data_IF_047001268943
#
_entry.id   IF_047001268943
#
_cell.length_a   1.000
_cell.length_b   1.000
_cell.length_c   1.000
_cell.angle_alpha   90.00
_cell.angle_beta   90.00
_cell.angle_gamma   90.00
#
_symmetry.space_group_name_H-M   'P 1'
#
loop_
_entity.id
_entity.type
_entity.pdbx_description
1 polymer ?
#
# COMPACT_ATOMS: atom_id res chain seq x y z
N UNK A 1 -27.37 31.43 -41.55
CA UNK A 1 -26.21 29.75 -41.67
C UNK A 1 -24.77 30.10 -41.94
N UNK A 2 -24.38 30.12 -39.95
CA UNK A 2 -22.68 30.39 -40.37
C UNK A 2 -21.64 29.77 -41.00
N UNK A 3 -20.68 30.85 -41.17
CA UNK A 3 -19.52 30.86 -41.75
C UNK A 3 -18.42 30.18 -40.89
N UNK A 4 -17.47 29.57 -41.03
CA UNK A 4 -16.13 29.33 -40.93
C UNK A 4 -15.07 28.67 -41.63
N UNK A 5 -14.25 28.98 -42.14
CA UNK A 5 -13.45 28.84 -42.91
C UNK A 5 -12.01 27.43 -42.38
N UNK A 6 -11.27 26.59 -43.16
CA UNK A 6 -10.34 25.61 -43.03
C UNK A 6 -9.32 26.13 -42.14
N UNK A 7 -9.15 25.52 -41.30
CA UNK A 7 -7.51 26.04 -40.74
C UNK A 7 -6.86 24.59 -41.28
N UNK A 8 -5.78 24.91 -42.27
CA UNK A 8 -4.52 24.23 -42.52
C UNK A 8 -3.63 24.06 -41.52
N UNK A 9 -2.56 22.99 -42.00
CA UNK A 9 -1.10 22.91 -41.63
C UNK A 9 -1.26 22.22 -40.26
N UNK A 10 -1.37 20.53 -40.48
CA UNK A 10 -0.24 20.15 -39.65
C UNK A 10 0.63 20.45 -39.69
N UNK A 11 1.99 21.40 -38.56
CA UNK A 11 3.18 20.80 -38.71
C UNK A 11 3.32 19.68 -37.82
N UNK A 12 3.68 18.65 -38.41
CA UNK A 12 3.96 17.62 -37.92
C UNK A 12 5.56 17.20 -37.34
N UNK A 13 5.57 16.79 -35.57
CA UNK A 13 7.01 15.49 -35.67
C UNK A 13 5.57 14.75 -34.60
N UNK A 14 5.29 14.02 -34.68
CA UNK A 14 5.76 12.40 -34.43
C UNK A 14 6.44 10.84 -35.08
N UNK A 15 6.88 10.72 -34.78
CA UNK A 15 7.79 9.20 -35.63
C UNK A 15 6.53 8.50 -36.30
N UNK A 16 6.47 8.82 -37.54
CA UNK A 16 6.52 8.28 -38.70
C UNK A 16 5.15 6.64 -38.89
N UNK A 17 3.92 6.63 -38.01
CA UNK A 17 2.91 6.78 -38.75
C UNK A 17 2.03 7.33 -37.69
N UNK A 18 1.23 7.99 -37.96
CA UNK A 18 0.20 9.13 -37.20
C UNK A 18 -0.95 8.55 -35.82
N UNK A 19 -0.17 7.61 -35.17
CA UNK A 19 -1.01 6.64 -33.87
C UNK A 19 -0.02 7.78 -32.78
N UNK A 20 -1.06 8.35 -31.87
CA UNK A 20 -0.67 8.39 -30.62
C UNK A 20 -0.54 7.44 -29.50
N UNK A 21 0.29 7.23 -29.03
CA UNK A 21 0.97 6.81 -28.22
C UNK A 21 0.41 7.12 -26.55
N UNK A 22 0.00 6.17 -25.47
CA UNK A 22 0.34 6.73 -24.05
C UNK A 22 0.27 5.45 -23.13
N UNK A 23 1.35 5.96 -22.52
CA UNK A 23 2.48 5.52 -21.64
C UNK A 23 0.98 4.87 -20.36
N UNK A 24 0.86 3.58 -19.76
CA UNK A 24 0.31 2.96 -18.74
C UNK A 24 1.39 2.26 -17.99
N UNK A 25 1.08 2.40 -16.33
CA UNK A 25 1.80 1.78 -15.36
C UNK A 25 1.02 0.08 -15.34
N UNK A 26 1.75 -0.56 -15.80
CA UNK A 26 1.80 -2.67 -15.38
C UNK A 26 1.69 -2.65 -14.15
N UNK A 27 3.04 -2.45 -13.45
CA UNK A 27 3.16 -2.86 -12.51
C UNK A 27 3.82 -1.59 -11.89
N UNK A 28 3.84 -1.10 -10.24
CA UNK A 28 4.75 -0.39 -9.73
C UNK A 28 4.59 -0.96 -7.85
N UNK A 29 5.99 -0.67 -7.60
CA UNK A 29 6.91 -0.94 -6.19
C UNK A 29 7.35 0.32 -5.79
N UNK A 30 6.42 -0.10 -4.10
CA UNK A 30 6.88 0.97 -3.16
C UNK A 30 7.33 0.53 -2.45
N UNK A 31 8.57 0.77 -1.82
CA UNK A 31 9.50 0.47 -0.46
C UNK A 31 9.74 1.32 0.27
N UNK A 32 9.91 0.58 1.84
CA UNK A 32 10.14 0.96 2.42
C UNK A 32 11.19 0.36 4.14
N UNK A 33 12.60 0.52 3.98
CA UNK A 33 13.36 -0.27 4.76
C UNK A 33 13.71 0.63 5.75
N UNK A 34 13.24 0.07 7.42
CA UNK A 34 14.46 0.58 8.75
C UNK A 34 15.44 -0.15 9.27
N UNK A 35 16.66 0.63 9.02
CA UNK A 35 17.57 0.13 9.49
C UNK A 35 17.57 -0.49 11.20
N UNK A 36 18.57 -1.33 11.19
CA UNK A 36 18.45 -1.82 12.71
C UNK A 36 20.34 -1.05 12.91
N UNK A 37 19.87 -0.26 13.94
CA UNK A 37 21.80 -0.28 15.15
C UNK A 37 22.29 -1.37 15.06
N UNK A 38 21.33 -2.19 15.73
CA UNK A 38 21.47 -3.38 16.30
C UNK A 38 20.93 -4.60 15.71
N UNK A 39 21.17 -5.26 14.70
CA UNK A 39 20.91 -6.29 13.81
C UNK A 39 19.80 -7.66 14.27
N UNK A 40 20.66 -8.01 15.57
CA UNK A 40 19.90 -9.22 15.75
C UNK A 40 18.60 -8.71 16.59
N UNK A 41 18.63 -7.51 17.23
CA UNK A 41 17.62 -7.07 17.73
C UNK A 41 16.19 -6.76 16.54
N UNK A 42 16.90 -6.24 15.37
CA UNK A 42 16.10 -5.98 14.15
C UNK A 42 15.22 -7.51 13.96
N UNK A 43 16.05 -8.64 14.06
CA UNK A 43 15.58 -9.85 13.51
C UNK A 43 14.81 -10.76 14.55
N UNK A 44 15.08 -10.26 15.88
CA UNK A 44 14.04 -10.88 16.99
C UNK A 44 13.17 -10.02 16.88
N UNK A 45 12.79 -8.51 16.77
CA UNK A 45 11.51 -7.57 16.81
C UNK A 45 10.60 -8.51 14.74
N UNK A 46 11.40 -8.37 14.42
CA UNK A 46 10.73 -8.80 12.75
C UNK A 46 9.84 -10.33 13.27
N UNK A 47 10.68 -11.03 14.29
CA UNK A 47 10.49 -12.67 14.33
C UNK A 47 8.91 -12.43 15.27
N UNK A 48 9.11 -11.33 16.10
CA UNK A 48 7.48 -11.00 16.83
C UNK A 48 6.39 -10.60 16.22
N UNK A 49 6.77 -9.73 15.28
CA UNK A 49 5.88 -8.78 14.16
C UNK A 49 5.36 -10.40 13.68
N UNK A 50 6.04 -11.45 12.90
CA UNK A 50 5.79 -12.26 12.32
C UNK A 50 4.43 -13.11 12.75
N UNK A 51 4.41 -13.44 14.30
CA UNK A 51 3.51 -14.06 15.51
C UNK A 51 2.82 -13.60 15.65
N UNK A 52 2.55 -12.16 16.23
CA UNK A 52 1.18 -11.08 15.88
C UNK A 52 0.64 -10.71 15.39
N UNK A 53 0.48 -11.21 13.91
CA UNK A 53 -0.11 -10.42 13.16
C UNK A 53 -0.43 -11.35 11.83
N UNK A 54 -0.55 -12.52 12.05
CA UNK A 54 -1.14 -13.86 11.21
C UNK A 54 -2.43 -12.95 10.40
N UNK A 55 -2.91 -12.54 11.36
CA UNK A 55 -4.24 -11.97 11.01
C UNK A 55 -4.35 -10.73 10.38
N UNK A 56 -3.52 -10.23 9.98
CA UNK A 56 -4.02 -8.83 9.10
C UNK A 56 -4.57 -8.72 7.88
N UNK A 57 -5.00 -10.02 7.27
CA UNK A 57 -5.76 -10.35 6.30
C UNK A 57 -6.94 -10.21 6.63
N UNK A 58 -7.72 -10.17 7.71
CA UNK A 58 -8.47 -10.09 8.48
C UNK A 58 -9.43 -8.81 8.01
N UNK A 59 -11.13 -8.61 7.33
CA UNK A 59 -11.57 -7.02 7.44
C UNK A 59 -11.48 -5.90 7.70
N UNK A 60 -11.06 -5.98 9.02
CA UNK A 60 -10.95 -4.80 9.65
C UNK A 60 -9.27 -4.37 10.23
N UNK A 61 -8.34 -5.06 9.71
CA UNK A 61 -6.85 -5.51 10.15
C UNK A 61 -6.93 -4.34 8.69
N UNK A 62 -6.95 -4.81 7.64
CA UNK A 62 -7.63 -4.77 5.83
C UNK A 62 -7.83 -3.36 5.85
N UNK A 63 -8.67 -2.88 6.81
CA UNK A 63 -9.22 -1.34 6.52
C UNK A 63 -8.04 -0.50 7.19
N UNK A 64 -7.77 -1.07 8.52
CA UNK A 64 -6.56 0.02 8.77
C UNK A 64 -5.14 0.36 7.44
N UNK A 65 -4.42 -0.70 7.68
CA UNK A 65 -3.41 -0.96 6.30
C UNK A 65 -3.69 -0.07 5.07
N UNK A 66 -4.90 -0.49 4.41
CA UNK A 66 -5.31 0.19 3.51
C UNK A 66 -5.90 1.61 3.57
N UNK A 67 -6.45 2.33 4.57
CA UNK A 67 -7.47 2.97 4.99
C UNK A 67 -8.70 2.68 3.78
N UNK A 68 -9.35 2.23 3.49
CA UNK A 68 -10.45 1.53 2.61
C UNK A 68 -11.39 0.77 3.32
N UNK A 69 -12.86 0.65 3.44
CA UNK A 69 -13.69 0.08 3.98
C UNK A 69 -13.69 -1.52 3.32
N UNK A 70 -13.80 -1.98 4.27
CA UNK A 70 -13.66 -3.33 3.58
C UNK A 70 -14.82 -3.61 4.49
N UNK A 71 -16.00 -4.28 4.00
CA UNK A 71 -17.47 -5.19 3.93
C UNK A 71 -17.47 -6.36 3.54
N UNK A 72 -18.39 -6.91 3.94
CA UNK A 72 -18.75 -8.36 3.24
C UNK A 72 -19.18 -8.38 1.52
N UNK A 73 -19.50 -7.49 0.93
CA UNK A 73 -19.75 -6.79 -0.09
C UNK A 73 -18.46 -6.59 -0.98
N UNK A 74 -17.21 -5.95 -0.28
CA UNK A 74 -16.31 -5.59 -0.94
C UNK A 74 -15.53 -6.84 -1.76
N UNK A 75 -15.52 -6.59 -3.18
CA UNK A 75 -14.71 -8.17 -4.05
C UNK A 75 -13.61 -8.06 -3.56
N UNK A 76 -13.13 -8.67 -4.07
CA UNK A 76 -11.40 -9.35 -3.86
C UNK A 76 -11.00 -10.26 -2.96
N UNK A 77 -9.60 -10.55 -2.88
CA UNK A 77 -9.30 -11.64 -2.25
C UNK A 77 -8.39 -10.86 -0.56
N UNK A 78 -8.54 -10.71 0.40
CA UNK A 78 -8.10 -10.40 1.87
C UNK A 78 -7.08 -11.52 2.30
N UNK A 79 -5.98 -12.19 2.67
CA UNK A 79 -5.14 -12.84 3.24
C UNK A 79 -4.35 -12.99 3.70
N UNK A 80 -3.52 -13.12 5.13
CA UNK A 80 -1.98 -13.10 5.45
C UNK A 80 -1.44 -14.40 5.08
N UNK A 81 -0.51 -14.56 4.84
CA UNK A 81 0.13 -15.79 5.01
C UNK A 81 2.01 -15.23 4.76
N UNK A 82 2.72 -16.23 5.86
CA UNK A 82 4.06 -16.31 6.33
C UNK A 82 4.76 -17.43 5.08
N UNK A 83 5.40 -16.90 4.57
CA UNK A 83 6.31 -17.62 3.15
C UNK A 83 7.82 -17.32 3.83
N UNK A 84 8.02 -18.85 4.00
CA UNK A 84 9.32 -19.02 4.64
C UNK A 84 10.52 -19.75 2.91
N UNK A 85 11.13 -18.77 3.01
CA UNK A 85 12.46 -19.48 1.57
C UNK A 85 13.63 -19.34 2.58
N UNK A 86 14.20 -20.42 2.63
CA UNK A 86 15.34 -21.60 3.74
C UNK A 86 15.11 -20.63 4.69
N UNK A 87 15.82 -19.46 5.78
CA UNK A 87 15.53 -19.25 6.94
C UNK A 87 15.34 -17.91 6.56
N UNK A 88 14.69 -17.34 6.01
CA UNK A 88 13.93 -15.95 5.50
C UNK A 88 12.39 -16.03 5.90
N UNK A 89 11.72 -15.95 6.86
CA UNK A 89 10.32 -15.62 6.50
C UNK A 89 9.97 -13.88 6.39
N UNK A 90 8.76 -14.81 5.26
CA UNK A 90 8.53 -13.20 4.82
C UNK A 90 6.65 -13.07 5.38
N UNK A 91 6.30 -11.86 5.37
CA UNK A 91 4.76 -11.98 5.79
C UNK A 91 4.46 -10.85 4.63
N UNK A 92 2.97 -11.78 4.00
CA UNK A 92 2.52 -11.38 3.14
C UNK A 92 1.03 -11.03 3.45
N UNK A 93 0.45 -9.64 3.28
CA UNK A 93 -0.75 -9.37 3.23
C UNK A 93 -1.17 -8.77 1.65
N UNK A 94 -2.34 -9.61 1.27
CA UNK A 94 -2.62 -9.58 0.22
C UNK A 94 -3.84 -8.37 0.14
N UNK A 95 -4.38 -7.73 -0.72
CA UNK A 95 -5.37 -6.86 -0.33
C UNK A 95 -5.80 -6.99 -2.38
N UNK A 96 -6.77 -7.32 -2.15
CA UNK A 96 -7.39 -7.92 -3.86
C UNK A 96 -5.75 -7.75 -5.16
N UNK A 97 -5.49 -7.51 -6.05
CA UNK A 97 -4.58 -7.76 -6.95
C UNK A 97 -3.27 -6.16 -6.08
N UNK A 98 -3.49 -6.28 -4.57
CA UNK A 98 -2.19 -5.78 -4.36
C UNK A 98 -1.51 -6.59 -3.53
N UNK A 99 -0.19 -6.84 -3.28
CA UNK A 99 0.49 -7.73 -2.10
C UNK A 99 1.09 -6.86 -1.60
N UNK A 100 1.55 -6.76 0.04
CA UNK A 100 2.10 -6.12 1.05
C UNK A 100 3.31 -7.49 1.05
N UNK A 101 4.08 -6.99 1.09
CA UNK A 101 5.64 -8.16 1.46
C UNK A 101 6.09 -7.26 2.50
N UNK A 102 6.47 -7.92 3.78
CA UNK A 102 7.68 -7.51 4.79
C UNK A 102 8.44 -8.48 4.87
N UNK A 103 9.62 -8.75 5.18
CA UNK A 103 10.95 -9.17 5.01
C UNK A 103 11.72 -8.90 5.85
N UNK A 104 12.81 -9.73 6.65
CA UNK A 104 14.48 -9.16 6.81
C UNK A 104 15.20 -9.34 5.88
N UNK A 105 15.72 -7.95 5.25
CA UNK A 105 16.86 -8.28 4.08
C UNK A 105 18.03 -7.76 4.96
N UNK A 106 18.99 -8.40 4.18
CA UNK A 106 20.66 -8.22 4.02
C UNK A 106 21.39 -8.51 5.52
N UNK A 107 20.37 -9.30 6.78
CA UNK A 107 21.02 -9.12 8.12
C UNK A 107 20.72 -8.17 8.64
N UNK A 108 20.33 -6.72 8.38
CA UNK A 108 19.85 -5.58 9.32
C UNK A 108 19.02 -4.48 8.73
N UNK A 109 17.82 -4.89 7.43
CA UNK A 109 16.77 -4.32 7.82
C UNK A 109 15.65 -4.94 7.87
N UNK A 110 14.80 -3.83 7.57
CA UNK A 110 13.18 -4.33 7.69
C UNK A 110 12.46 -3.79 6.15
N UNK A 111 12.18 -4.97 5.03
CA UNK A 111 11.62 -3.82 4.27
C UNK A 111 10.50 -4.43 3.81
N UNK A 112 9.67 -3.54 3.86
CA UNK A 112 7.80 -3.27 3.61
C UNK A 112 7.81 -2.71 2.38
N UNK A 113 7.07 -3.23 1.28
CA UNK A 113 7.69 -3.87 0.00
C UNK A 113 5.97 -3.59 -0.32
N UNK A 114 5.25 -2.81 -0.85
CA UNK A 114 4.09 -2.93 -1.44
C UNK A 114 4.37 -2.90 -3.11
N UNK A 115 3.11 -4.21 -4.11
CA UNK A 115 3.19 -3.53 -5.52
C UNK A 115 1.59 -3.89 -6.08
N UNK A 116 1.85 -2.49 -6.45
CA UNK A 116 0.07 -2.83 -7.72
C UNK A 116 0.67 -3.27 -8.46
N UNK A 117 -0.10 -4.39 -9.33
CA UNK A 117 -0.05 -5.10 -9.66
C UNK A 117 -1.91 -4.62 -10.94
N UNK A 118 -2.70 -4.13 -9.94
CA UNK A 118 -4.02 -3.33 -10.82
C UNK A 118 -4.25 -1.77 -9.77
N UNK A 119 -4.43 -0.81 -10.69
CA UNK A 119 -4.26 0.55 -10.07
C UNK A 119 -5.86 0.82 -9.35
N UNK A 120 -6.66 0.06 -10.63
CA UNK A 120 -8.11 0.09 -10.68
C UNK A 120 -8.76 -0.68 -8.97
N UNK A 121 -7.86 -1.17 -8.23
CA UNK A 121 -8.10 -1.46 -7.10
C UNK A 121 -8.26 -0.70 -6.18
N UNK A 122 -7.31 0.62 -6.02
CA UNK A 122 -7.47 1.59 -5.76
C UNK A 122 -8.37 2.72 -6.25
N UNK A 123 -8.78 2.89 -7.14
CA UNK A 123 -9.89 3.74 -8.04
C UNK A 123 -8.83 4.17 -8.44
N UNK A 124 -7.86 4.29 -9.43
CA UNK A 124 -7.04 4.96 -9.99
C UNK A 124 -6.46 4.60 -11.60
N UNK A 125 -6.68 4.82 -12.78
CA UNK A 125 -6.59 4.79 -13.49
C UNK A 125 -4.96 4.57 -14.37
N UNK A 126 -4.55 3.63 -15.18
CA UNK A 126 -3.20 3.07 -15.38
C UNK A 126 -2.72 3.89 -15.96
N UNK A 127 -3.19 5.25 -16.06
CA UNK A 127 -2.05 6.11 -16.58
C UNK A 127 -0.65 6.66 -15.89
N UNK A 128 0.40 7.18 -16.63
CA UNK A 128 1.88 7.41 -16.13
C UNK A 128 1.35 8.98 -15.68
N UNK A 129 0.61 9.54 -15.47
CA UNK A 129 0.10 10.80 -15.35
C UNK A 129 0.01 10.29 -13.70
N UNK A 130 -0.85 9.34 -13.07
CA UNK A 130 -1.09 8.93 -11.76
C UNK A 130 0.30 8.59 -10.87
N UNK A 131 1.38 8.24 -11.33
CA UNK A 131 2.12 7.75 -10.54
C UNK A 131 2.39 8.21 -9.74
N UNK A 132 2.97 9.94 -9.34
CA UNK A 132 2.63 10.25 -8.15
C UNK A 132 1.89 10.09 -6.76
N UNK A 133 0.71 10.01 -7.83
CA UNK A 133 -0.78 9.76 -6.25
C UNK A 133 -0.81 8.16 -5.88
N UNK A 134 -0.10 7.36 -6.81
CA UNK A 134 0.61 5.55 -6.48
C UNK A 134 1.29 6.01 -5.70
N UNK A 135 2.40 6.41 -5.96
CA UNK A 135 3.40 6.30 -5.06
C UNK A 135 3.31 7.03 -3.52
N UNK A 136 1.81 8.05 -3.24
CA UNK A 136 1.96 8.25 -2.18
C UNK A 136 0.83 7.51 -1.50
N UNK A 137 -0.43 7.10 -1.96
CA UNK A 137 -0.89 5.53 -1.62
C UNK A 137 0.23 4.33 -1.41
N UNK A 138 1.36 4.11 -2.05
CA UNK A 138 1.66 2.94 -1.63
C UNK A 138 2.98 3.50 -0.27
N UNK A 139 3.38 4.30 -0.41
CA UNK A 139 4.22 5.07 1.18
C UNK A 139 3.27 5.01 2.29
N UNK A 140 2.05 5.53 2.21
CA UNK A 140 0.91 5.66 3.31
C UNK A 140 0.41 4.04 3.37
N UNK A 141 0.06 3.33 2.66
CA UNK A 141 0.53 1.66 3.02
C UNK A 141 1.30 1.36 4.32
N UNK A 142 2.58 1.32 3.61
CA UNK A 142 3.93 0.89 4.49
C UNK A 142 3.67 1.69 5.43
N UNK A 143 3.80 2.96 5.34
CA UNK A 143 4.13 3.65 7.10
C UNK A 143 2.46 2.88 7.78
N UNK A 144 1.19 2.55 7.63
CA UNK A 144 0.51 2.35 8.15
C UNK A 144 0.36 0.67 8.91
N UNK A 145 1.20 0.06 7.85
CA UNK A 145 1.39 -1.33 8.48
C UNK A 145 2.84 -1.02 9.83
N UNK A 146 3.43 -0.28 9.53
CA UNK A 146 4.59 -0.30 10.69
C UNK A 146 3.49 0.40 11.91
N UNK A 147 2.31 1.74 11.70
CA UNK A 147 1.70 1.83 12.83
C UNK A 147 1.12 0.63 13.73
N UNK A 148 0.71 -0.13 12.59
CA UNK A 148 -0.21 -1.27 12.88
C UNK A 148 0.19 -2.11 13.79
N UNK A 149 1.99 -2.40 13.53
CA UNK A 149 2.35 -3.30 14.07
C UNK A 149 3.20 -2.88 15.42
N UNK A 150 3.47 -1.56 15.61
CA UNK A 150 4.00 -0.73 16.71
C UNK A 150 2.88 -0.81 17.34
N UNK A 151 1.59 -1.02 17.48
CA UNK A 151 0.04 -1.17 18.52
C UNK A 151 0.34 -2.35 19.01
N UNK A 152 0.23 -2.98 17.95
CA UNK A 152 0.25 -4.28 18.19
C UNK A 152 1.32 -5.04 19.72
N UNK A 153 2.72 -4.59 19.17
CA UNK A 153 3.74 -4.87 20.15
C UNK A 153 3.52 -4.25 21.41
N UNK A 154 3.12 -2.81 21.30
CA UNK A 154 3.07 -2.14 22.67
C UNK A 154 2.12 -2.72 23.90
N UNK A 155 0.91 -3.05 23.07
CA UNK A 155 0.03 -3.17 24.28
C UNK A 155 -0.34 -4.74 24.42
N UNK A 156 0.21 -5.56 24.13
CA UNK A 156 0.18 -7.14 24.56
C UNK A 156 -0.95 -7.69 23.92
N UNK A 157 -1.30 -6.64 22.51
CA UNK A 157 -3.16 -6.55 22.61
C UNK A 157 -3.27 -7.68 20.75
N UNK A 158 -3.30 -9.10 21.37
CA UNK A 158 -3.66 -9.78 20.16
C UNK A 158 -5.05 -9.68 19.50
N UNK A 159 -5.37 -9.79 18.69
CA UNK A 159 -6.32 -10.07 17.87
C UNK A 159 -7.10 -8.93 17.84
N UNK A 160 -7.65 -8.09 19.60
CA UNK A 160 -9.09 -7.34 19.30
C UNK A 160 -9.09 -6.04 19.42
N UNK A 161 -7.39 -5.67 19.70
CA UNK A 161 -7.52 -4.19 20.46
C UNK A 161 -7.41 -2.77 19.20
N UNK A 162 -7.28 -3.19 18.19
CA UNK A 162 -6.37 -2.01 16.95
C UNK A 162 -7.61 -1.51 16.48
N UNK A 163 -8.27 -0.31 17.57
CA UNK A 163 -9.54 0.95 16.99
C UNK A 163 -8.89 1.96 17.41
N UNK A 164 -7.84 2.29 18.07
CA UNK A 164 -7.57 3.62 18.37
C UNK A 164 -6.41 4.09 17.84
N UNK A 165 -5.45 3.45 16.40
CA UNK A 165 -4.49 4.39 15.37
C UNK A 165 -5.42 5.13 14.63
N UNK A 166 -6.49 5.18 14.15
CA UNK A 166 -7.13 5.67 13.09
C UNK A 166 -7.98 6.81 13.57
N UNK A 167 -8.51 7.11 14.52
CA UNK A 167 -9.43 8.17 14.84
C UNK A 167 -8.72 9.73 14.62
N UNK A 168 -9.17 10.61 14.02
CA UNK A 168 -8.67 11.98 14.45
C UNK A 168 -8.83 12.09 15.27
N UNK A 169 -7.64 13.21 16.32
CA UNK A 169 -7.85 13.48 17.66
C UNK A 169 -8.48 14.42 17.73
N UNK A 170 -9.55 14.06 18.50
CA UNK A 170 -10.76 14.74 18.83
C UNK A 170 -9.94 16.17 19.45
N UNK A 171 -10.07 17.41 19.14
CA UNK A 171 -9.67 18.41 19.40
C UNK A 171 -10.68 19.12 20.72
N UNK A 172 -10.05 19.21 22.36
CA UNK A 172 -11.13 19.54 23.47
C UNK A 172 -12.50 19.94 23.63
N UNK A 173 -12.83 20.29 21.90
CA UNK A 173 -14.18 20.54 21.84
C UNK A 173 -15.03 19.55 21.08
N UNK A 174 -14.69 18.22 21.26
CA UNK A 174 -15.49 17.17 20.57
C UNK A 174 -16.25 17.02 19.56
N UNK A 175 -16.34 18.15 18.72
CA UNK A 175 -16.57 17.70 17.13
C UNK A 175 -15.50 17.04 16.03
N UNK A 176 -16.01 16.02 14.95
CA UNK A 176 -15.39 15.21 14.30
C UNK A 176 -15.27 15.86 13.17
N UNK A 177 -13.86 16.12 12.42
CA UNK A 177 -13.65 16.75 11.28
C UNK A 177 -14.23 15.63 10.23
N UNK A 178 -15.28 16.12 8.94
CA UNK A 178 -15.51 15.34 8.26
C UNK A 178 -14.23 15.76 7.02
N UNK A 179 -13.41 14.31 6.44
CA UNK A 179 -13.04 14.48 5.44
C UNK A 179 -12.98 13.24 4.88
#
# INVERSE_FOLDING_TARGET
MAPAHPHGAATARPGTAGYDWSLSIWQMEVSLTQIFDRPVRGREFFEEIIRDNLDLGRPDRVQLIFGRRVTKRTPGEFRTRVIQDGVHPSLHIAYKNFDLKQYFKEGRGCRTEGTFRNTDDFRVNRGLSNLPYLQKIGRQINRRLLEVERVSHNSGLSGDGIQRVVQPAVTEDGKRRRG
#
